data_IF_873512162671
#
_entry.id   IF_873512162671
#
_cell.length_a   1.000
_cell.length_b   1.000
_cell.length_c   1.000
_cell.angle_alpha   90.00
_cell.angle_beta   90.00
_cell.angle_gamma   90.00
#
_symmetry.space_group_name_H-M   'P 1'
#
loop_
_entity.id
_entity.type
_entity.pdbx_description
1 polymer ?
#
# COMPACT_ATOMS: atom_id res chain seq x y z
N UNK A 1 57.24 15.78 17.07
CA UNK A 1 56.21 15.92 16.41
C UNK A 1 54.71 15.93 16.75
N UNK A 2 53.90 16.46 16.11
CA UNK A 2 52.58 17.00 17.43
C UNK A 2 51.66 16.10 15.75
N UNK A 3 51.05 14.70 15.75
CA UNK A 3 50.48 14.50 14.47
C UNK A 3 49.05 15.00 15.08
N UNK A 4 48.43 15.94 14.03
CA UNK A 4 47.43 16.71 13.97
C UNK A 4 46.56 15.86 13.12
N UNK A 5 45.77 14.83 14.10
CA UNK A 5 44.55 14.13 13.58
C UNK A 5 43.79 14.78 13.03
N UNK A 6 43.50 15.08 12.11
CA UNK A 6 42.84 15.81 10.84
C UNK A 6 40.98 14.94 11.61
N UNK A 7 40.37 15.69 11.86
CA UNK A 7 39.49 14.48 12.50
C UNK A 7 38.41 15.25 11.07
N UNK A 8 38.33 14.37 10.57
CA UNK A 8 37.50 14.17 8.47
C UNK A 8 35.96 14.31 8.91
N UNK A 9 35.57 15.22 9.51
CA UNK A 9 34.21 14.99 9.81
C UNK A 9 33.61 14.45 8.79
N UNK A 10 33.04 13.38 8.49
CA UNK A 10 32.13 13.05 7.41
C UNK A 10 30.58 14.49 7.27
N UNK A 11 30.22 14.05 6.29
CA UNK A 11 29.32 15.10 5.67
C UNK A 11 28.29 14.56 6.44
N UNK A 12 27.05 15.34 7.42
CA UNK A 12 26.01 14.66 7.76
C UNK A 12 24.94 15.73 7.20
N UNK A 13 23.62 14.58 7.03
CA UNK A 13 22.45 15.51 6.68
C UNK A 13 21.61 15.47 7.93
N UNK A 14 21.26 16.71 8.09
CA UNK A 14 20.68 17.28 8.99
C UNK A 14 18.90 17.05 8.83
N UNK A 15 18.25 16.39 9.48
CA UNK A 15 16.64 16.20 9.44
C UNK A 15 16.07 17.03 10.06
N UNK A 16 15.32 17.28 9.11
CA UNK A 16 14.20 18.53 9.77
C UNK A 16 12.67 18.05 10.12
N UNK A 17 11.73 18.22 10.74
CA UNK A 17 10.29 18.44 10.54
C UNK A 17 9.44 19.60 10.68
N UNK A 18 9.25 20.68 9.66
CA UNK A 18 8.58 21.73 9.31
C UNK A 18 7.58 21.74 10.30
N UNK A 19 7.23 23.08 11.09
CA UNK A 19 6.26 23.16 12.17
C UNK A 19 5.01 23.90 11.45
N UNK A 20 3.61 23.46 11.84
CA UNK A 20 2.07 23.91 11.52
C UNK A 20 2.48 24.73 10.70
N UNK A 21 3.01 26.13 11.25
CA UNK A 21 3.08 27.67 10.76
C UNK A 21 3.43 27.62 9.58
N UNK A 22 4.90 26.94 9.01
CA UNK A 22 6.08 26.72 8.15
C UNK A 22 6.81 27.74 8.28
N UNK A 23 6.95 28.43 9.90
CA UNK A 23 7.82 29.50 10.35
C UNK A 23 9.20 28.86 11.24
N UNK A 24 8.99 27.26 11.55
CA UNK A 24 9.92 27.12 12.20
C UNK A 24 10.28 25.49 11.90
N UNK A 25 10.80 24.88 12.35
CA UNK A 25 11.92 23.13 12.25
C UNK A 25 12.43 23.04 13.18
N UNK A 26 11.69 21.49 13.85
CA UNK A 26 11.99 20.77 14.76
C UNK A 26 13.41 19.55 14.16
N UNK A 27 14.16 20.19 14.91
CA UNK A 27 15.56 19.49 14.36
C UNK A 27 15.04 17.95 15.25
N UNK A 28 15.30 16.63 14.38
CA UNK A 28 15.32 15.73 14.88
C UNK A 28 16.42 14.63 15.05
N UNK A 29 17.39 14.87 14.39
CA UNK A 29 18.94 14.18 14.42
C UNK A 29 19.41 14.61 12.91
N UNK A 30 20.93 13.93 12.75
CA UNK A 30 21.85 14.25 11.82
C UNK A 30 22.62 12.53 11.51
N UNK A 31 21.98 12.45 10.36
CA UNK A 31 22.27 11.07 10.09
C UNK A 31 23.79 10.87 8.83
N UNK A 32 24.65 10.10 9.39
CA UNK A 32 25.87 10.11 8.19
C UNK A 32 25.13 10.35 6.78
N UNK A 33 26.26 11.14 5.90
CA UNK A 33 26.34 10.92 4.10
C UNK A 33 26.12 9.56 3.38
N UNK A 34 26.83 8.46 4.00
CA UNK A 34 26.44 7.26 3.57
C UNK A 34 24.94 6.43 3.88
N UNK A 35 24.13 7.39 4.72
CA UNK A 35 22.82 7.02 4.97
C UNK A 35 22.25 7.74 3.37
N UNK A 36 22.67 8.25 2.82
CA UNK A 36 21.81 9.17 1.11
C UNK A 36 21.19 8.12 0.36
N UNK A 37 22.03 6.66 0.58
CA UNK A 37 21.73 5.76 -0.39
C UNK A 37 20.73 4.95 -0.27
N UNK A 38 20.02 5.34 1.04
CA UNK A 38 18.72 4.75 1.33
C UNK A 38 17.55 6.19 0.79
N UNK A 39 17.70 6.94 0.36
CA UNK A 39 17.18 8.11 -0.05
C UNK A 39 16.60 7.78 -1.76
N UNK A 40 15.86 8.06 -2.33
CA UNK A 40 15.45 8.15 -3.80
C UNK A 40 16.63 9.19 -4.41
N UNK A 41 16.95 8.88 -5.51
CA UNK A 41 17.25 10.18 -6.51
C UNK A 41 16.92 11.36 -6.65
N UNK A 42 15.89 11.30 -6.10
CA UNK A 42 14.94 12.74 -6.21
C UNK A 42 15.19 13.48 -4.70
N UNK A 43 15.36 12.71 -3.43
CA UNK A 43 15.37 13.30 -2.60
C UNK A 43 17.19 13.24 -2.11
N UNK A 44 17.55 12.31 -2.59
CA UNK A 44 19.18 12.71 -2.60
C UNK A 44 19.20 13.84 -3.81
N UNK A 45 19.03 14.55 -4.92
CA UNK A 45 19.25 15.97 -4.97
C UNK A 45 18.62 16.40 -4.36
N UNK A 46 18.13 16.68 -3.96
CA UNK A 46 17.77 17.95 -2.78
C UNK A 46 18.27 17.44 -1.66
N UNK A 47 18.98 16.76 -1.43
CA UNK A 47 19.74 17.23 -0.28
C UNK A 47 21.06 17.12 -0.59
N UNK A 48 21.78 17.02 -1.48
CA UNK A 48 23.13 17.06 -1.71
C UNK A 48 23.42 18.98 -2.01
N UNK A 49 22.07 19.48 -2.04
CA UNK A 49 22.39 21.14 -2.37
C UNK A 49 22.70 21.79 -0.57
N UNK A 50 21.99 21.50 -0.03
CA UNK A 50 21.29 21.73 1.11
C UNK A 50 22.14 20.98 2.67
N UNK A 51 22.10 19.88 2.29
CA UNK A 51 22.93 19.01 3.17
C UNK A 51 21.28 18.86 4.54
N UNK A 52 20.51 19.45 3.97
CA UNK A 52 19.20 19.27 5.07
C UNK A 52 18.19 18.51 4.37
N UNK A 53 17.47 17.56 4.70
CA UNK A 53 16.32 16.96 4.67
C UNK A 53 15.18 17.38 5.05
N UNK A 54 14.18 17.95 4.63
CA UNK A 54 13.34 19.12 5.61
C UNK A 54 12.02 18.13 4.66
N UNK A 55 11.26 17.31 6.10
CA UNK A 55 9.94 16.92 5.85
C UNK A 55 8.57 17.67 6.32
N UNK A 56 7.96 17.77 5.40
CA UNK A 56 6.59 18.90 5.09
C UNK A 56 6.18 18.22 6.76
N UNK A 57 5.58 19.41 7.49
CA UNK A 57 4.84 19.23 8.40
C UNK A 57 3.69 18.69 9.17
N UNK A 58 2.55 18.55 7.63
CA UNK A 58 1.23 18.18 7.75
C UNK A 58 1.11 16.75 7.95
N UNK A 59 2.38 15.91 7.41
CA UNK A 59 2.37 14.43 7.28
C UNK A 59 3.52 13.54 8.08
N UNK A 60 4.05 14.31 8.86
CA UNK A 60 5.22 14.00 9.79
C UNK A 60 5.32 13.90 11.34
N UNK A 61 5.01 13.07 11.74
CA UNK A 61 5.40 13.03 13.60
C UNK A 61 7.31 12.97 13.70
N UNK A 62 6.87 14.07 14.42
CA UNK A 62 8.84 13.89 15.15
C UNK A 62 9.20 12.99 15.70
N UNK A 63 8.48 12.24 16.33
CA UNK A 63 8.75 10.99 17.55
C UNK A 63 9.04 9.77 16.22
N UNK A 64 8.01 9.45 15.31
CA UNK A 64 8.27 8.69 13.95
C UNK A 64 9.30 9.10 13.39
N UNK A 65 9.64 10.36 12.86
CA UNK A 65 11.05 10.50 11.68
C UNK A 65 12.29 10.08 13.01
N UNK A 66 11.96 10.31 14.25
CA UNK A 66 13.62 10.22 14.75
C UNK A 66 13.77 8.07 14.73
N UNK A 67 12.58 7.88 15.17
CA UNK A 67 12.74 6.14 14.85
C UNK A 67 13.16 5.74 13.55
N UNK A 68 12.38 6.53 12.38
CA UNK A 68 13.04 5.98 11.38
C UNK A 68 14.54 6.71 10.72
N UNK A 69 14.69 7.68 12.07
CA UNK A 69 15.98 7.96 11.72
C UNK A 69 17.30 6.97 12.39
N UNK A 70 16.87 6.43 13.32
CA UNK A 70 17.50 5.43 13.78
C UNK A 70 17.93 4.46 13.27
N UNK A 71 16.55 3.78 12.77
CA UNK A 71 16.83 2.79 12.41
C UNK A 71 17.54 2.80 10.98
N UNK A 72 17.77 3.92 10.05
CA UNK A 72 18.39 4.04 8.65
C UNK A 72 20.00 3.97 9.57
N UNK A 73 20.48 4.53 10.45
CA UNK A 73 21.72 4.74 11.23
C UNK A 73 22.17 3.13 11.20
N UNK A 74 21.50 2.38 11.88
CA UNK A 74 21.84 1.03 12.45
C UNK A 74 21.50 -0.06 11.35
N UNK A 75 21.28 0.09 10.03
CA UNK A 75 20.46 -0.74 9.25
C UNK A 75 21.23 -1.03 8.21
N UNK A 76 21.86 -2.39 7.92
CA UNK A 76 22.81 -1.92 6.42
C UNK A 76 21.73 -2.41 5.31
N UNK A 77 22.09 -1.66 4.39
CA UNK A 77 21.68 -1.11 3.01
C UNK A 77 21.26 -2.22 2.47
N UNK A 78 22.61 -3.31 2.30
CA UNK A 78 22.97 -4.60 1.89
C UNK A 78 22.29 -5.32 2.07
N UNK A 79 21.84 -5.77 3.38
CA UNK A 79 21.34 -6.64 4.39
C UNK A 79 20.18 -5.78 5.13
N UNK A 80 19.26 -5.63 4.38
CA UNK A 80 17.75 -4.47 5.16
C UNK A 80 17.32 -5.55 6.37
N UNK A 81 17.87 -5.15 7.46
CA UNK A 81 16.18 -5.62 8.61
C UNK A 81 14.99 -5.14 7.98
N UNK A 82 13.73 -5.02 8.64
CA UNK A 82 12.70 -4.92 8.64
C UNK A 82 12.80 -4.09 9.97
N UNK A 83 12.24 -2.92 9.52
CA UNK A 83 11.79 -2.26 11.16
C UNK A 83 10.64 -2.91 11.96
N UNK A 84 10.70 -3.24 13.38
CA UNK A 84 9.99 -4.40 14.30
C UNK A 84 8.71 -3.24 14.71
N UNK A 85 7.44 -4.24 14.67
CA UNK A 85 6.46 -3.20 14.86
C UNK A 85 6.56 -2.81 16.18
N UNK A 86 7.34 -3.35 17.10
CA UNK A 86 7.46 -3.04 18.56
C UNK A 86 8.41 -1.50 18.63
N UNK A 87 9.04 -1.22 17.68
CA UNK A 87 10.21 0.12 17.21
C UNK A 87 9.17 1.48 17.25
N UNK A 88 7.72 0.89 16.46
CA UNK A 88 6.71 1.90 16.30
C UNK A 88 6.03 2.64 17.29
N UNK A 89 6.28 2.04 18.38
CA UNK A 89 5.85 2.46 19.85
C UNK A 89 4.38 1.71 19.66
N UNK A 90 3.46 2.52 20.93
CA UNK A 90 2.02 2.34 21.23
C UNK A 90 1.43 1.74 19.70
N UNK A 91 0.74 0.49 19.49
CA UNK A 91 -0.24 0.25 18.34
C UNK A 91 -1.42 0.69 18.29
N UNK A 92 -1.71 1.81 17.84
CA UNK A 92 -3.14 1.85 17.58
C UNK A 92 -3.35 1.78 15.95
N UNK A 93 -4.57 1.56 15.69
CA UNK A 93 -4.46 1.83 14.03
C UNK A 93 -4.04 2.91 13.66
N UNK A 94 -4.27 4.22 14.62
CA UNK A 94 -3.78 5.21 13.89
C UNK A 94 -2.57 5.95 14.14
N UNK A 95 -1.53 4.96 15.14
CA UNK A 95 -0.04 4.89 15.05
C UNK A 95 0.65 5.02 14.12
N UNK A 96 -0.24 3.40 13.24
CA UNK A 96 0.57 2.76 12.37
C UNK A 96 0.27 3.66 11.47
N UNK A 97 -0.71 4.40 11.01
CA UNK A 97 -1.01 5.10 9.92
C UNK A 97 0.07 6.21 9.86
N UNK A 98 0.21 6.82 11.21
CA UNK A 98 0.68 8.16 11.52
C UNK A 98 2.62 7.43 10.87
N UNK A 99 2.87 6.60 11.28
CA UNK A 99 3.86 6.45 11.31
C UNK A 99 4.36 6.00 9.75
N UNK A 100 3.13 5.49 9.10
CA UNK A 100 3.45 4.90 7.90
C UNK A 100 3.51 6.40 6.46
N UNK A 101 2.76 7.25 7.37
CA UNK A 101 2.80 8.71 6.52
C UNK A 101 4.08 9.25 6.58
N UNK A 102 4.36 9.13 7.77
CA UNK A 102 5.86 9.68 8.32
C UNK A 102 7.06 9.13 7.31
N UNK A 103 7.23 7.27 7.18
CA UNK A 103 7.94 6.90 6.37
C UNK A 103 7.89 7.39 5.22
N UNK A 104 6.53 7.59 4.19
CA UNK A 104 6.22 7.78 3.08
C UNK A 104 7.02 9.47 2.86
N UNK A 105 7.75 10.32 3.95
CA UNK A 105 8.22 11.19 3.56
C UNK A 105 9.17 11.68 3.36
N UNK A 106 9.86 10.66 3.93
CA UNK A 106 11.62 10.47 3.89
C UNK A 106 12.00 10.08 1.89
N UNK A 107 10.95 9.38 1.13
CA UNK A 107 11.36 9.30 -0.35
C UNK A 107 12.25 8.07 -0.54
N UNK A 108 11.79 7.24 0.33
CA UNK A 108 13.03 5.93 0.51
C UNK A 108 13.44 4.97 -1.20
N UNK A 109 14.58 4.63 -0.75
CA UNK A 109 15.11 3.85 -2.22
C UNK A 109 14.44 2.33 -2.41
N UNK A 110 13.99 2.56 -3.94
CA UNK A 110 12.67 0.94 -3.93
C UNK A 110 13.28 -0.36 -3.55
N UNK A 111 14.86 -0.06 -3.04
CA UNK A 111 15.21 -1.62 -2.57
C UNK A 111 15.10 -1.72 -0.86
N UNK A 112 14.29 -0.46 -0.45
CA UNK A 112 13.27 -0.34 1.35
C UNK A 112 12.23 -0.47 0.74
N UNK A 113 11.54 -1.04 -0.55
CA UNK A 113 10.42 -1.08 -0.42
C UNK A 113 9.87 -2.48 1.13
N UNK A 114 10.62 -2.85 0.98
CA UNK A 114 10.48 -4.34 2.41
C UNK A 114 10.05 -3.33 3.58
N UNK A 115 10.92 -2.24 3.96
CA UNK A 115 10.33 -2.12 5.20
C UNK A 115 9.01 -1.53 5.24
N UNK A 116 8.46 -0.79 3.88
CA UNK A 116 6.93 -0.57 3.72
C UNK A 116 6.16 -1.88 4.05
N UNK A 117 6.52 -2.60 3.76
CA UNK A 117 5.67 -4.22 3.45
C UNK A 117 5.00 -4.49 4.79
N UNK A 118 5.75 -4.59 6.08
CA UNK A 118 5.06 -5.43 7.34
C UNK A 118 3.76 -4.15 7.57
N UNK A 119 4.32 -2.57 7.96
CA UNK A 119 3.52 -1.95 7.83
C UNK A 119 2.21 -2.17 7.33
N UNK A 120 2.43 -1.89 5.80
CA UNK A 120 0.98 -1.50 4.87
C UNK A 120 0.55 -3.18 5.07
N UNK A 121 1.14 -4.22 5.12
CA UNK A 121 0.87 -5.53 5.83
C UNK A 121 -0.35 -5.59 6.81
N UNK A 122 0.13 -5.30 7.89
CA UNK A 122 -0.80 -4.90 9.15
C UNK A 122 -2.01 -4.00 8.57
N UNK A 123 -2.03 -2.97 8.30
CA UNK A 123 -2.81 -1.95 7.82
C UNK A 123 -3.62 -2.78 6.70
N UNK A 124 -3.56 -3.37 5.80
CA UNK A 124 -4.30 -4.00 4.84
C UNK A 124 -5.29 -5.06 5.47
N UNK A 125 -4.43 -5.64 6.24
CA UNK A 125 -5.04 -7.14 6.96
C UNK A 125 -6.05 -6.55 8.36
N UNK A 126 -5.90 -5.51 9.16
CA UNK A 126 -6.90 -4.53 9.45
C UNK A 126 -8.09 -4.13 9.25
N UNK A 127 -7.80 -3.46 7.93
CA UNK A 127 -8.87 -2.77 7.48
C UNK A 127 -9.95 -4.00 6.79
N UNK A 128 -9.15 -5.52 6.62
CA UNK A 128 -10.18 -6.41 6.07
C UNK A 128 -10.94 -7.33 6.73
N UNK A 129 -10.57 -7.03 8.40
CA UNK A 129 -11.01 -7.88 9.17
C UNK A 129 -12.55 -7.10 9.77
N UNK A 130 -12.18 -5.86 10.14
CA UNK A 130 -13.20 -4.63 10.95
C UNK A 130 -13.50 -3.49 10.01
N UNK A 131 -14.99 -2.91 10.05
CA UNK A 131 -15.52 -1.93 9.65
C UNK A 131 -14.90 -0.89 10.33
N UNK A 132 -13.68 0.20 9.05
CA UNK A 132 -13.06 1.32 9.53
C UNK A 132 -14.12 2.74 10.25
N UNK A 133 -13.96 3.04 11.00
CA UNK A 133 -14.55 4.27 11.80
C UNK A 133 -14.30 5.52 10.72
N UNK A 134 -15.10 6.03 10.97
CA UNK A 134 -14.76 7.77 9.88
C UNK A 134 -13.37 8.31 10.15
N UNK A 135 -13.32 8.04 11.34
CA UNK A 135 -11.86 8.82 11.51
C UNK A 135 -10.33 7.96 10.95
N UNK A 136 -10.34 6.77 11.15
CA UNK A 136 -9.25 5.69 10.27
C UNK A 136 -9.47 5.53 9.08
N UNK A 137 -10.89 5.59 8.52
CA UNK A 137 -10.72 5.93 7.05
C UNK A 137 -10.52 7.37 6.92
N UNK A 138 -10.84 8.38 7.27
CA UNK A 138 -10.08 9.73 6.76
C UNK A 138 -8.29 9.82 7.11
N UNK A 139 -8.07 9.17 8.16
CA UNK A 139 -6.41 8.79 8.23
C UNK A 139 -5.64 8.29 7.02
N UNK A 140 -6.24 7.11 6.97
CA UNK A 140 -5.67 6.31 5.21
C UNK A 140 -6.25 7.32 4.33
N UNK A 141 -7.21 8.35 4.01
CA UNK A 141 -7.48 8.62 2.31
C UNK A 141 -6.93 10.04 2.79
N UNK A 142 -6.63 10.88 3.70
CA UNK A 142 -5.97 12.06 3.48
C UNK A 142 -4.41 12.35 4.00
N UNK A 143 -3.93 11.33 4.79
CA UNK A 143 -2.63 10.92 5.25
C UNK A 143 -1.82 10.31 5.10
N UNK A 144 -2.43 9.31 4.84
CA UNK A 144 -1.64 7.88 4.02
C UNK A 144 -1.13 8.94 1.93
N UNK A 145 -0.34 8.12 1.86
CA UNK A 145 -0.30 8.62 0.43
C UNK A 145 0.17 7.57 -0.41
N UNK A 146 -1.07 6.45 -0.21
CA UNK A 146 -1.31 5.55 -0.64
C UNK A 146 -2.19 4.76 -1.37
N UNK A 147 -2.63 5.47 -2.81
CA UNK A 147 -3.70 5.32 -3.35
C UNK A 147 -4.79 3.63 -3.17
N UNK A 148 -3.62 2.99 -3.07
CA UNK A 148 -3.64 1.37 -3.28
C UNK A 148 -4.67 1.26 -1.81
N UNK A 149 -4.45 1.44 -0.04
CA UNK A 149 -4.72 1.26 0.52
C UNK A 149 -6.00 2.11 0.61
N UNK A 150 -6.00 3.52 0.30
CA UNK A 150 -6.97 4.61 0.12
C UNK A 150 -8.32 3.39 -0.42
N UNK A 151 -8.09 2.90 -1.76
CA UNK A 151 -9.19 2.05 -2.57
C UNK A 151 -9.24 0.99 -2.16
N UNK A 152 -8.90 0.56 -1.21
CA UNK A 152 -8.81 -0.98 -0.75
C UNK A 152 -9.77 -0.56 0.49
N UNK A 153 -9.07 0.10 1.49
CA UNK A 153 -10.53 1.13 2.19
C UNK A 153 -11.39 1.28 1.75
N UNK A 154 -11.97 1.79 1.15
CA UNK A 154 -13.00 2.16 -0.23
C UNK A 154 -13.64 0.43 -0.59
N UNK A 155 -12.81 0.14 -1.06
CA UNK A 155 -13.56 -1.68 -1.33
C UNK A 155 -14.21 -2.48 -0.02
N UNK A 156 -13.67 -2.58 1.17
CA UNK A 156 -13.80 -2.96 2.30
C UNK A 156 -15.33 -2.23 2.63
N UNK A 157 -14.96 -0.83 3.19
CA UNK A 157 -16.26 0.00 3.29
C UNK A 157 -17.72 -0.34 2.53
N UNK A 158 -17.19 -0.58 1.26
CA UNK A 158 -18.60 -0.94 0.09
C UNK A 158 -19.05 -2.37 0.40
N UNK A 159 -17.97 -3.20 0.60
CA UNK A 159 -18.11 -4.84 0.77
C UNK A 159 -18.65 -5.17 2.52
N UNK A 160 -18.62 -4.35 3.11
CA UNK A 160 -19.02 -3.96 4.67
C UNK A 160 -20.16 -3.57 4.70
N UNK A 161 -20.59 -2.59 3.87
CA UNK A 161 -22.13 -2.37 3.56
C UNK A 161 -23.03 -3.18 2.85
N UNK A 162 -22.37 -4.38 2.77
CA UNK A 162 -23.45 -5.43 1.67
C UNK A 162 -23.49 -6.12 2.61
N UNK A 163 -22.78 -6.63 3.39
CA UNK A 163 -22.89 -7.67 4.42
C UNK A 163 -24.01 -7.49 5.65
N UNK A 164 -24.38 -8.25 6.28
CA UNK A 164 -25.57 -8.37 6.99
C UNK A 164 -25.11 -7.28 8.78
N UNK A 165 -23.89 -7.29 8.57
CA UNK A 165 -23.45 -6.39 9.99
C UNK A 165 -23.39 -5.24 9.64
N UNK A 166 -22.85 -4.76 8.21
CA UNK A 166 -23.34 -3.19 7.68
C UNK A 166 -21.94 -2.67 8.71
N UNK A 167 -22.07 -1.11 7.71
CA UNK A 167 -20.45 -0.02 8.68
C UNK A 167 -21.41 0.98 9.62
N UNK A 168 -20.80 0.98 10.81
CA UNK A 168 -21.91 1.67 11.55
C UNK A 168 -21.60 3.26 11.40
N UNK A 169 -20.80 3.57 10.69
CA UNK A 169 -20.36 4.91 10.08
C UNK A 169 -20.56 4.97 8.62
N UNK A 170 -21.44 4.55 8.10
CA UNK A 170 -20.65 4.51 6.66
C UNK A 170 -21.83 6.10 5.80
N UNK A 171 -22.57 6.58 6.64
CA UNK A 171 -22.84 7.53 5.91
C UNK A 171 -22.17 8.65 6.52
N UNK A 172 -21.27 8.78 7.63
CA UNK A 172 -20.11 9.91 7.65
C UNK A 172 -19.35 9.62 6.99
N UNK A 173 -18.93 8.78 6.50
CA UNK A 173 -18.19 7.92 5.54
C UNK A 173 -18.10 8.56 4.17
N UNK A 174 -19.06 8.39 3.74
CA UNK A 174 -19.66 9.03 2.51
C UNK A 174 -19.90 10.58 2.34
N UNK A 175 -20.22 11.20 3.42
CA UNK A 175 -20.49 12.47 3.31
C UNK A 175 -19.26 12.93 3.39
N UNK A 176 -17.91 12.52 4.31
CA UNK A 176 -16.65 12.79 4.07
C UNK A 176 -15.66 12.75 2.66
N UNK A 177 -16.47 11.04 1.48
CA UNK A 177 -15.89 11.32 0.85
C UNK A 177 -16.63 12.75 -0.47
N UNK A 178 -18.04 12.76 0.11
CA UNK A 178 -18.54 14.51 -0.93
C UNK A 178 -17.32 15.25 -0.76
N UNK A 179 -17.16 15.70 0.50
CA UNK A 179 -16.26 17.13 0.72
C UNK A 179 -15.20 16.73 0.00
N UNK A 180 -14.57 15.60 0.20
CA UNK A 180 -13.10 15.78 0.20
C UNK A 180 -12.82 15.17 -1.66
N UNK A 181 -13.81 15.18 -2.39
CA UNK A 181 -13.97 15.06 -4.23
C UNK A 181 -13.76 13.50 -4.19
N UNK A 182 -13.74 12.53 -3.47
CA UNK A 182 -13.22 11.14 -3.80
C UNK A 182 -14.77 10.06 -4.08
N UNK A 183 -16.07 10.60 -3.60
CA UNK A 183 -17.47 10.21 -3.88
C UNK A 183 -17.43 9.39 -5.28
N UNK A 184 -16.85 10.19 -6.14
CA UNK A 184 -17.04 9.20 -7.63
C UNK A 184 -15.74 8.25 -7.71
N UNK A 185 -14.89 7.99 -7.10
CA UNK A 185 -14.09 7.34 -7.01
C UNK A 185 -14.74 5.94 -6.59
N UNK A 186 -15.64 6.47 -5.33
CA UNK A 186 -16.03 5.23 -4.45
C UNK A 186 -17.53 4.30 -5.30
N UNK A 187 -18.05 5.59 -5.81
CA UNK A 187 -19.17 4.84 -6.70
C UNK A 187 -18.67 4.42 -8.09
N UNK A 188 -17.74 4.33 -9.03
CA UNK A 188 -16.84 3.71 -9.85
C UNK A 188 -16.70 2.06 -9.16
N UNK A 189 -16.24 2.18 -8.09
CA UNK A 189 -15.70 1.19 -7.36
C UNK A 189 -16.62 -0.01 -6.73
N UNK A 190 -17.72 0.90 -6.44
CA UNK A 190 -19.46 -0.19 -6.09
C UNK A 190 -19.62 -0.07 -7.14
N UNK A 191 -19.27 0.64 -8.06
CA UNK A 191 -20.45 -0.24 -9.47
C UNK A 191 -19.43 -1.32 -10.20
N UNK A 192 -18.56 -1.38 -10.21
CA UNK A 192 -17.78 -2.46 -10.32
C UNK A 192 -17.67 -3.91 -9.51
N UNK A 193 -17.27 -3.54 -8.67
CA UNK A 193 -17.59 -4.49 -7.29
C UNK A 193 -18.98 -5.18 -7.51
N UNK A 194 -19.94 -4.40 -7.51
CA UNK A 194 -21.46 -5.12 -7.84
C UNK A 194 -21.48 -5.77 -9.35
N UNK A 195 -21.19 -5.54 -10.33
CA UNK A 195 -20.83 -6.09 -11.47
C UNK A 195 -20.26 -7.71 -11.67
N UNK A 196 -19.03 -7.97 -10.43
CA UNK A 196 -18.48 -8.68 -10.72
C UNK A 196 -18.91 -9.79 -9.32
N UNK A 197 -19.45 -8.85 -8.70
CA UNK A 197 -20.35 -10.30 -7.56
C UNK A 197 -21.52 -10.71 -8.42
N UNK A 198 -22.48 -10.09 -9.28
CA UNK A 198 -23.60 -9.96 -9.88
C UNK A 198 -22.65 -12.09 -11.63
N UNK A 199 -22.00 -11.10 -11.86
CA UNK A 199 -21.35 -12.38 -13.07
C UNK A 199 -20.58 -13.79 -12.02
N UNK A 200 -19.98 -13.27 -10.37
CA UNK A 200 -19.91 -14.60 -9.47
C UNK A 200 -21.41 -15.29 -9.70
N UNK A 201 -22.82 -14.59 -8.89
CA UNK A 201 -23.90 -15.58 -8.54
C UNK A 201 -24.25 -16.13 -9.97
N UNK A 202 -23.94 -15.37 -11.18
CA UNK A 202 -24.84 -15.98 -12.42
C UNK A 202 -23.83 -17.16 -12.79
N UNK A 203 -22.97 -17.05 -12.90
CA UNK A 203 -21.58 -18.36 -12.44
C UNK A 203 -21.54 -19.63 -11.68
N UNK A 204 -22.29 -19.22 -10.44
CA UNK A 204 -22.45 -20.45 -9.09
C UNK A 204 -24.09 -20.98 -9.65
N UNK A 205 -25.03 -20.22 -10.41
CA UNK A 205 -26.50 -20.81 -10.40
C UNK A 205 -26.16 -21.49 -11.36
N UNK A 206 -25.04 -21.03 -12.78
CA UNK A 206 -25.09 -21.89 -13.86
C UNK A 206 -24.55 -23.38 -13.35
N UNK A 207 -23.86 -23.45 -12.36
CA UNK A 207 -22.33 -24.40 -12.04
C UNK A 207 -23.84 -25.59 -10.95
N UNK A 208 -24.38 -25.10 -10.06
CA UNK A 208 -25.41 -25.41 -9.66
C UNK A 208 -26.38 -26.21 -10.59
N UNK A 209 -26.96 -25.37 -11.37
CA UNK A 209 -28.00 -26.31 -12.50
C UNK A 209 -27.06 -27.51 -13.25
N UNK A 210 -25.90 -26.85 -13.95
CA UNK A 210 -24.91 -28.21 -13.91
C UNK A 210 -24.80 -29.36 -13.37
N UNK A 211 -25.38 -28.62 -12.35
CA UNK A 211 -24.79 -30.53 -10.91
C UNK A 211 -26.40 -30.85 -10.66
N UNK A 212 -26.94 -30.00 -10.58
CA UNK A 212 -28.17 -30.97 -10.62
C UNK A 212 -28.78 -31.59 -12.02
N UNK A 213 -28.56 -31.02 -13.34
CA UNK A 213 -28.37 -31.73 -13.92
C UNK A 213 -27.84 -33.11 -14.37
N UNK A 214 -26.93 -33.00 -13.43
CA UNK A 214 -25.91 -34.68 -13.82
C UNK A 214 -26.43 -35.05 -12.46
N UNK A 215 -26.76 -34.83 -11.50
CA UNK A 215 -27.80 -35.86 -10.46
C UNK A 215 -29.16 -36.37 -10.82
N UNK A 216 -29.75 -36.03 -11.48
CA UNK A 216 -31.31 -36.27 -12.47
C UNK A 216 -31.42 -37.09 -13.28
N UNK A 217 -29.87 -37.66 -13.32
CA UNK A 217 -29.89 -38.22 -15.30
C UNK A 217 -29.42 -39.82 -15.03
N UNK A 218 -30.43 -40.68 -14.85
CA UNK A 218 -30.75 -42.02 -15.40
C UNK A 218 -29.77 -41.96 -16.76
N UNK A 219 -28.92 -42.16 -17.03
CA UNK A 219 -28.49 -42.46 -18.47
C UNK A 219 -29.35 -43.20 -18.90
N UNK A 220 -29.96 -42.28 -20.41
CA UNK A 220 -30.38 -43.36 -21.37
C UNK A 220 -29.93 -42.45 -22.78
N UNK A 221 -29.14 -43.11 -23.64
CA UNK A 221 -28.75 -43.68 -24.81
C UNK A 221 -28.23 -42.16 -25.66
N UNK A 222 -27.32 -42.47 -25.84
CA UNK A 222 -26.55 -41.34 -27.07
C UNK A 222 -27.40 -41.67 -28.36
N UNK A 223 -28.48 -40.49 -28.91
CA UNK A 223 -28.71 -40.10 -29.95
C UNK A 223 -28.50 -39.23 -31.05
N UNK A 224 -27.58 -39.75 -31.87
CA UNK A 224 -27.16 -38.89 -32.48
C UNK A 224 -28.04 -38.27 -33.63
N UNK A 225 -26.91 -36.76 -33.93
CA UNK A 225 -27.57 -35.51 -34.76
C UNK A 225 -28.46 -34.74 -34.44
N UNK A 226 -28.21 -33.66 -34.46
CA UNK A 226 -28.69 -32.51 -35.83
C UNK A 226 -27.29 -31.12 -35.20
N UNK A 227 -26.41 -31.09 -36.19
CA UNK A 227 -25.10 -30.28 -36.94
C UNK A 227 -25.68 -29.09 -36.30
N UNK A 228 -24.67 -28.34 -35.39
CA UNK A 228 -24.67 -26.71 -35.56
C UNK A 228 -24.02 -26.20 -36.18
N UNK A 229 -24.80 -24.72 -36.74
CA UNK A 229 -24.07 -24.40 -37.78
C UNK A 229 -22.73 -23.71 -37.29
N UNK A 230 -21.40 -23.80 -38.36
CA UNK A 230 -19.92 -23.30 -38.20
C UNK A 230 -20.05 -21.70 -37.69
N UNK A 231 -19.62 -21.53 -36.71
CA UNK A 231 -19.11 -20.08 -35.99
C UNK A 231 -17.37 -20.61 -35.82
N UNK A 232 -16.83 -19.90 -36.31
CA UNK A 232 -15.47 -20.14 -36.51
C UNK A 232 -14.59 -19.40 -35.78
N UNK A 233 -13.90 -20.79 -34.66
CA UNK A 233 -12.89 -20.44 -34.22
C UNK A 233 -12.25 -20.08 -34.71
N UNK A 234 -11.30 -18.87 -34.64
CA UNK A 234 -9.51 -18.61 -35.22
C UNK A 234 -9.38 -18.95 -34.07
N UNK A 235 -8.01 -19.87 -33.75
CA UNK A 235 -7.14 -19.56 -33.02
C UNK A 235 -6.48 -18.96 -32.91
N UNK A 236 -6.07 -18.42 -31.71
CA UNK A 236 -5.14 -17.26 -31.61
C UNK A 236 -3.87 -18.17 -30.71
N UNK A 237 -3.08 -18.53 -30.95
CA UNK A 237 -1.81 -19.21 -30.72
C UNK A 237 -0.83 -17.82 -30.15
N UNK A 238 -1.01 -17.64 -28.85
CA UNK A 238 0.16 -16.88 -28.27
C UNK A 238 1.01 -17.71 -27.02
N UNK A 239 0.93 -18.24 -26.92
CA UNK A 239 2.43 -19.34 -25.63
C UNK A 239 3.76 -18.49 -25.99
N UNK A 240 3.90 -17.34 -25.21
CA UNK A 240 5.19 -17.05 -25.13
C UNK A 240 5.60 -17.91 -23.51
N UNK A 241 6.08 -18.92 -23.33
CA UNK A 241 6.94 -19.08 -22.29
C UNK A 241 8.09 -18.78 -22.49
N UNK A 242 8.53 -17.56 -21.60
CA UNK A 242 10.04 -16.85 -21.73
C UNK A 242 10.76 -18.60 -20.98
N UNK A 243 11.98 -18.99 -21.94
CA UNK A 243 12.90 -20.16 -21.42
C UNK A 243 14.10 -19.21 -21.33
N UNK A 244 15.00 -18.74 -20.46
CA UNK A 244 16.31 -18.18 -20.24
C UNK A 244 17.14 -19.48 -20.57
N UNK A 245 18.08 -18.65 -21.02
CA UNK A 245 19.47 -19.92 -21.58
C UNK A 245 20.33 -19.82 -20.51
N UNK A 246 20.44 -20.87 -19.51
CA UNK A 246 21.69 -20.54 -19.13
C UNK A 246 23.39 -20.08 -19.72
N UNK A 247 23.93 -19.43 -19.07
CA UNK A 247 25.36 -19.35 -19.89
C UNK A 247 26.07 -20.18 -18.56
N UNK A 248 27.23 -20.75 -19.08
CA UNK A 248 27.88 -21.59 -18.42
C UNK A 248 29.07 -20.66 -19.41
N UNK A 249 29.88 -20.17 -18.19
CA UNK A 249 31.32 -19.95 -18.47
C UNK A 249 31.70 -19.12 -17.18
#
# INVERSE_FOLDING_TARGET
MSGRRTSTLQPKVHVYVQNRNNRSETFIGALDATNLRHFSYTARRQINTNNDLILGYRKCNPLHARTICTWMENNDINDPSPLPLEAVGYITFRDMIDFYATLSCFDLDYKLRYLNRNIRGWILDYIKKEPLTKNEFRSIADDCYDGDLRKEAMKQTILWSWSGTGVPELQNIIAFCKTRGYYREMLALKRRLRSKTDKEKGRHQVLERLIDESEGTTVPHLRKTKSLPDMGLREKQDNRIWVFPAKEV
#
